data_IF_617417079147
#
_entry.id   IF_617417079147
#
_cell.length_a   1.000
_cell.length_b   1.000
_cell.length_c   1.000
_cell.angle_alpha   90.00
_cell.angle_beta   90.00
_cell.angle_gamma   90.00
#
_symmetry.space_group_name_H-M   'P 1'
#
loop_
_entity.id
_entity.type
_entity.pdbx_description
1 polymer ?
#
# COMPACT_ATOMS: atom_id res chain seq x y z
N UNK A 1 -17.96 14.56 13.79
CA UNK A 1 -17.06 13.71 14.10
C UNK A 1 -17.21 12.50 14.12
N UNK A 2 -18.07 11.80 12.59
CA UNK A 2 -17.88 10.59 12.20
C UNK A 2 -16.42 10.32 12.41
N UNK A 3 -16.37 9.46 13.64
CA UNK A 3 -14.93 8.31 13.82
C UNK A 3 -15.00 7.78 12.57
N UNK A 4 -13.69 7.72 12.00
CA UNK A 4 -12.91 7.86 10.88
C UNK A 4 -13.16 5.67 10.61
N UNK A 5 -13.60 5.30 10.17
CA UNK A 5 -13.43 3.52 10.13
C UNK A 5 -12.16 3.24 9.83
N UNK A 6 -11.37 2.53 10.36
CA UNK A 6 -10.22 2.16 9.63
C UNK A 6 -10.35 1.30 8.59
N UNK A 7 -9.58 1.24 7.58
CA UNK A 7 -9.52 0.41 6.93
C UNK A 7 -8.52 -0.12 7.38
N UNK A 8 -8.67 -2.17 7.22
CA UNK A 8 -8.12 -2.56 7.74
C UNK A 8 -8.52 -4.21 8.35
N UNK A 9 -7.95 -5.10 8.70
CA UNK A 9 -8.48 -6.41 8.98
C UNK A 9 -9.55 -6.38 9.77
N UNK A 10 -10.55 -7.32 9.22
CA UNK A 10 -11.96 -7.12 9.17
C UNK A 10 -12.81 -5.91 8.88
N UNK A 11 -12.73 -5.19 7.82
CA UNK A 11 -13.37 -4.11 7.35
C UNK A 11 -13.72 -5.22 5.95
N UNK A 12 -15.30 -4.81 6.03
CA UNK A 12 -15.98 -5.24 4.43
C UNK A 12 -14.81 -4.73 3.06
N UNK A 13 -14.54 -3.34 3.39
CA UNK A 13 -13.42 -3.64 2.19
C UNK A 13 -12.56 -4.52 2.02
N UNK A 14 -11.81 -4.24 2.96
CA UNK A 14 -10.47 -5.18 3.21
C UNK A 14 -10.64 -6.53 2.64
N UNK A 15 -11.81 -7.03 3.23
CA UNK A 15 -11.81 -8.52 3.06
C UNK A 15 -12.97 -9.12 1.80
N UNK A 16 -12.79 -7.88 0.90
CA UNK A 16 -13.28 -8.74 -0.48
C UNK A 16 -12.60 -7.62 -1.67
N UNK A 17 -12.00 -6.36 -1.53
CA UNK A 17 -11.59 -5.85 -2.87
C UNK A 17 -10.35 -6.65 -3.37
N UNK A 18 -9.40 -7.12 -2.50
CA UNK A 18 -8.29 -7.53 -3.10
C UNK A 18 -8.60 -9.48 -3.52
N UNK A 19 -9.61 -9.85 -3.53
CA UNK A 19 -9.97 -11.39 -3.88
C UNK A 19 -9.69 -11.22 -5.06
N UNK A 20 -8.80 -12.56 -6.09
CA UNK A 20 -8.92 -12.78 -7.09
C UNK A 20 -9.96 -12.81 -8.22
N UNK A 21 -11.24 -13.08 -7.34
CA UNK A 21 -12.37 -13.07 -8.00
C UNK A 21 -12.97 -11.72 -8.61
N UNK A 22 -12.23 -10.61 -8.37
CA UNK A 22 -12.58 -9.13 -8.64
C UNK A 22 -12.30 -9.39 -10.08
N UNK A 23 -11.23 -9.94 -10.69
CA UNK A 23 -11.05 -10.41 -12.10
C UNK A 23 -11.84 -10.09 -12.88
N UNK A 24 -13.15 -11.54 -12.43
CA UNK A 24 -14.02 -12.04 -13.04
C UNK A 24 -15.00 -10.88 -13.74
N UNK A 25 -15.11 -9.25 -12.80
CA UNK A 25 -15.76 -8.24 -13.36
C UNK A 25 -15.36 -7.17 -13.43
N UNK A 26 -14.09 -7.36 -13.88
CA UNK A 26 -13.40 -6.13 -13.99
C UNK A 26 -13.76 -5.67 -15.71
N UNK A 27 -13.30 -6.22 -16.68
CA UNK A 27 -13.82 -5.88 -17.90
C UNK A 27 -15.17 -5.30 -17.81
N UNK A 28 -16.36 -5.74 -17.67
CA UNK A 28 -17.61 -5.15 -16.82
C UNK A 28 -17.41 -3.55 -16.66
N UNK A 29 -16.64 -3.58 -15.32
CA UNK A 29 -16.33 -2.38 -14.48
C UNK A 29 -15.51 -0.98 -15.69
N UNK A 30 -14.64 -1.79 -16.53
CA UNK A 30 -13.76 -1.04 -17.13
C UNK A 30 -14.74 -0.40 -18.17
N UNK A 31 -15.81 -1.04 -18.74
CA UNK A 31 -16.82 -0.76 -19.61
C UNK A 31 -17.21 0.45 -19.12
N UNK A 32 -18.43 0.32 -18.36
CA UNK A 32 -19.21 1.15 -17.69
C UNK A 32 -18.15 2.62 -17.03
N UNK A 33 -17.28 2.48 -16.68
CA UNK A 33 -16.40 3.82 -16.40
C UNK A 33 -15.58 4.22 -17.71
N UNK A 34 -15.45 3.83 -18.65
CA UNK A 34 -14.93 3.90 -20.34
C UNK A 34 -16.21 4.99 -21.19
N UNK A 35 -17.43 4.11 -20.44
CA UNK A 35 -19.05 4.53 -21.08
C UNK A 35 -19.59 6.01 -20.35
N UNK A 36 -18.55 6.73 -19.40
CA UNK A 36 -18.85 8.00 -19.39
C UNK A 36 -18.17 8.64 -20.00
N UNK A 37 -18.50 9.91 -20.54
CA UNK A 37 -18.16 10.67 -21.64
C UNK A 37 -16.57 10.89 -21.29
N UNK A 38 -16.37 11.58 -20.36
CA UNK A 38 -14.91 12.56 -19.68
C UNK A 38 -14.18 10.73 -19.65
N UNK A 39 -14.61 10.16 -18.95
CA UNK A 39 -13.57 8.74 -18.93
C UNK A 39 -13.39 8.05 -19.73
N UNK A 40 -13.91 8.12 -20.86
CA UNK A 40 -14.17 7.62 -22.30
C UNK A 40 -12.91 8.16 -22.68
N UNK A 41 -13.13 9.84 -23.14
CA UNK A 41 -12.12 10.77 -23.86
C UNK A 41 -10.72 10.39 -23.16
N UNK A 42 -10.16 10.66 -21.85
CA UNK A 42 -9.31 10.59 -21.21
C UNK A 42 -8.19 8.71 -21.13
N UNK A 43 -9.36 7.65 -21.32
CA UNK A 43 -8.57 7.09 -21.59
C UNK A 43 -8.43 6.67 -22.72
N UNK A 44 -9.23 7.15 -23.71
CA UNK A 44 -8.83 6.52 -25.35
C UNK A 44 -7.89 7.39 -25.70
N UNK A 45 -7.43 8.83 -25.00
CA UNK A 45 -6.28 9.79 -25.68
C UNK A 45 -5.39 9.30 -25.29
N UNK A 46 -4.86 9.08 -23.13
CA UNK A 46 -4.13 9.42 -22.41
C UNK A 46 -3.82 7.26 -22.26
N UNK A 47 -4.57 6.72 -22.42
CA UNK A 47 -3.99 5.47 -21.64
C UNK A 47 -3.19 4.71 -23.00
N UNK A 48 -2.52 3.74 -22.43
CA UNK A 48 -1.19 3.11 -23.01
C UNK A 48 -2.26 1.48 -23.13
N UNK A 49 -3.71 1.49 -22.51
CA UNK A 49 -4.03 -0.01 -22.96
C UNK A 49 -3.68 -0.84 -23.77
N UNK A 50 -4.27 -0.30 -25.09
CA UNK A 50 -3.98 -0.83 -26.77
C UNK A 50 -2.45 -1.39 -26.82
N UNK A 51 -1.44 -0.09 -26.51
CA UNK A 51 -0.22 -0.60 -26.48
C UNK A 51 0.27 -1.83 -25.88
N UNK A 52 0.12 -1.81 -24.30
CA UNK A 52 0.58 -2.37 -23.34
C UNK A 52 -0.28 -2.86 -22.69
N UNK A 53 -1.35 -3.68 -22.37
CA UNK A 53 -2.62 -4.13 -21.97
C UNK A 53 -2.01 -4.52 -20.48
N UNK A 54 -1.22 -5.39 -20.43
CA UNK A 54 -1.09 -6.21 -19.17
C UNK A 54 -0.50 -5.41 -18.25
N UNK A 55 0.43 -4.46 -18.49
CA UNK A 55 0.85 -3.24 -17.98
C UNK A 55 0.04 -2.34 -17.26
N UNK A 56 -0.93 -1.93 -18.36
CA UNK A 56 -1.94 -0.92 -17.32
C UNK A 56 -2.70 -1.91 -16.71
N UNK A 57 -3.30 -2.82 -16.76
CA UNK A 57 -3.92 -3.91 -15.52
C UNK A 57 -3.45 -3.47 -14.61
N UNK A 58 -2.36 -4.74 -14.57
CA UNK A 58 -1.62 -4.45 -13.39
C UNK A 58 -1.58 -3.20 -12.93
N UNK A 59 -0.91 -2.51 -13.30
CA UNK A 59 -1.03 -0.82 -12.48
C UNK A 59 -1.94 -0.46 -11.89
N UNK A 60 -2.88 -0.92 -12.41
CA UNK A 60 -4.39 0.17 -12.12
C UNK A 60 -4.66 -1.13 -10.67
N UNK A 61 -4.72 -2.57 -10.75
CA UNK A 61 -4.65 -3.22 -9.89
C UNK A 61 -4.15 -3.37 -8.10
N UNK A 62 -2.72 -2.50 -9.05
CA UNK A 62 -1.74 -2.17 -7.71
C UNK A 62 -1.97 -0.95 -7.52
N UNK A 63 -3.04 0.08 -7.86
CA UNK A 63 -2.66 1.05 -7.59
C UNK A 63 -3.89 0.93 -6.70
N UNK A 64 -5.20 0.06 -7.00
CA UNK A 64 -6.64 -0.15 -6.17
C UNK A 64 -5.86 -0.50 -4.75
N UNK A 65 -5.34 -1.60 -5.20
CA UNK A 65 -4.55 -2.32 -3.51
C UNK A 65 -3.52 -1.46 -3.06
N UNK A 66 -2.98 -0.42 -2.93
CA UNK A 66 -2.05 0.65 -2.36
C UNK A 66 -3.74 1.73 -1.35
N UNK A 67 -4.92 1.66 -1.85
CA UNK A 67 -5.92 2.31 -1.27
C UNK A 67 -6.10 1.54 -0.35
N UNK A 68 -6.32 0.49 -0.40
CA UNK A 68 -6.86 -0.48 0.57
C UNK A 68 -5.84 -0.64 1.87
N UNK A 69 -4.58 -1.35 1.30
CA UNK A 69 -4.04 -2.47 1.98
C UNK A 69 -2.69 -1.38 2.02
N UNK A 70 -2.30 -0.57 1.16
CA UNK A 70 -0.99 0.23 1.65
C UNK A 70 -1.09 1.06 3.38
N UNK A 71 0.09 1.32 3.69
CA UNK A 71 0.39 2.16 4.30
C UNK A 71 -0.39 3.76 4.20
N UNK A 72 -0.48 4.33 5.31
CA UNK A 72 -1.02 5.53 5.04
C UNK A 72 0.07 6.54 4.00
N UNK A 73 1.62 6.17 4.29
CA UNK A 73 2.34 7.05 3.23
C UNK A 73 2.46 6.56 1.99
N UNK A 74 2.10 5.55 1.71
CA UNK A 74 1.75 4.76 0.37
C UNK A 74 0.43 5.46 -0.46
N UNK A 75 -0.47 5.37 0.17
CA UNK A 75 -1.94 5.79 0.30
C UNK A 75 -1.65 7.61 -0.22
N UNK A 76 -0.75 8.12 0.53
CA UNK A 76 -0.46 9.52 0.16
C UNK A 76 0.00 10.07 -1.24
N UNK A 77 1.35 9.25 -1.42
CA UNK A 77 1.96 9.09 -2.57
C UNK A 77 1.57 8.44 -3.89
N UNK A 78 0.67 7.44 -3.88
CA UNK A 78 0.19 7.63 -4.94
C UNK A 78 -1.29 7.97 -5.13
N UNK A 79 -1.84 8.86 -4.61
CA UNK A 79 -2.74 10.15 -4.39
C UNK A 79 -2.52 11.62 -5.06
N UNK A 80 -1.27 11.62 -4.61
CA UNK A 80 -0.36 12.44 -5.08
C UNK A 80 -0.03 12.68 -6.78
N UNK A 81 0.35 11.42 -7.11
CA UNK A 81 0.91 10.48 -8.22
C UNK A 81 -0.54 10.66 -9.45
N UNK A 82 -1.59 9.90 -8.65
CA UNK A 82 -2.66 10.17 -9.63
C UNK A 82 -3.07 11.70 -9.69
N UNK A 83 -3.16 12.54 -8.93
CA UNK A 83 -2.86 13.79 -9.08
C UNK A 83 -2.47 14.64 -9.98
N UNK A 84 -1.69 14.56 -10.39
CA UNK A 84 -0.91 14.84 -10.93
C UNK A 84 -0.74 14.20 -12.78
N UNK A 85 -1.12 12.73 -12.75
CA UNK A 85 -1.27 12.67 -13.91
C UNK A 85 -2.84 12.89 -14.13
N UNK A 86 -3.83 13.03 -13.66
CA UNK A 86 -4.95 13.29 -14.18
C UNK A 86 -5.38 15.02 -14.41
N UNK A 87 -4.50 15.79 -13.41
CA UNK A 87 -4.60 17.32 -13.98
C UNK A 87 -3.85 17.17 -15.29
N UNK A 88 -2.88 16.09 -16.16
CA UNK A 88 -2.60 16.60 -17.41
C UNK A 88 -3.48 16.05 -18.27
N UNK A 89 -4.81 15.24 -18.08
CA UNK A 89 -5.45 14.56 -18.64
C UNK A 89 -6.73 15.34 -19.03
N UNK A 90 -6.55 16.44 -19.56
CA UNK A 90 -7.28 17.35 -20.52
C UNK A 90 -7.51 17.39 -21.79
N UNK A 91 -8.89 17.89 -22.64
CA UNK A 91 -8.47 18.36 -24.24
C UNK A 91 -10.06 18.20 -24.15
N UNK A 92 -10.31 17.45 -25.83
CA UNK A 92 -11.92 17.95 -26.40
C UNK A 92 -11.64 16.09 -26.68
N UNK A 93 -13.21 16.11 -26.54
CA UNK A 93 -13.89 15.08 -26.60
C UNK A 93 -14.14 14.34 -28.42
N UNK A 94 -14.53 13.80 -28.65
CA UNK A 94 -14.65 12.96 -30.35
C UNK A 94 -16.04 14.14 -30.61
N UNK A 95 -16.84 14.49 -29.99
CA UNK A 95 -17.79 15.39 -30.27
C UNK A 95 -17.73 17.20 -29.72
N UNK A 96 -16.66 17.09 -29.62
CA UNK A 96 -15.81 18.69 -29.43
C UNK A 96 -16.19 19.13 -27.95
N UNK A 97 -16.55 18.31 -27.12
CA UNK A 97 -17.01 19.26 -25.67
C UNK A 97 -15.46 18.44 -25.15
N UNK A 98 -15.19 19.81 -24.15
CA UNK A 98 -14.22 20.22 -23.14
C UNK A 98 -14.28 18.90 -21.90
N UNK A 99 -13.28 17.64 -22.19
CA UNK A 99 -12.89 17.20 -20.83
C UNK A 99 -11.94 17.42 -19.75
N UNK A 100 -12.11 16.65 -18.45
CA UNK A 100 -10.80 16.96 -17.90
C UNK A 100 -10.90 15.53 -16.97
N UNK A 101 -9.96 14.58 -16.55
CA UNK A 101 -10.55 13.82 -15.65
C UNK A 101 -10.37 14.49 -14.15
N UNK A 102 -9.78 15.67 -13.97
CA UNK A 102 -10.14 16.09 -12.70
C UNK A 102 -11.73 16.35 -12.31
N UNK A 103 -12.74 16.05 -13.35
CA UNK A 103 -14.04 16.35 -13.36
C UNK A 103 -14.34 15.36 -12.06
N UNK A 104 -15.29 15.75 -11.30
CA UNK A 104 -15.59 15.61 -9.74
C UNK A 104 -16.89 14.15 -10.24
N UNK A 105 -17.80 14.77 -11.12
CA UNK A 105 -18.55 13.38 -11.54
C UNK A 105 -18.23 12.06 -12.14
N UNK A 106 -16.83 12.35 -13.22
CA UNK A 106 -16.24 11.57 -13.49
C UNK A 106 -15.57 10.32 -12.38
N UNK A 107 -15.16 10.95 -11.34
CA UNK A 107 -14.66 10.74 -10.56
C UNK A 107 -15.18 9.82 -9.43
N UNK A 108 -16.18 10.23 -8.94
CA UNK A 108 -17.13 9.75 -8.78
C UNK A 108 -17.86 8.56 -9.35
N UNK A 109 -17.83 8.75 -10.01
CA UNK A 109 -18.57 7.44 -10.98
C UNK A 109 -17.32 6.36 -10.97
N UNK A 110 -16.51 6.88 -11.72
CA UNK A 110 -15.26 5.72 -11.39
C UNK A 110 -15.18 5.00 -9.95
N UNK A 111 -14.99 5.70 -9.15
CA UNK A 111 -15.47 5.07 -7.34
C UNK A 111 -16.55 4.40 -7.58
N UNK A 112 -17.26 4.51 -7.58
CA UNK A 112 -18.84 4.40 -7.13
C UNK A 112 -18.61 2.70 -8.08
N UNK A 113 -18.78 2.65 -9.41
CA UNK A 113 -18.75 1.39 -10.39
C UNK A 113 -17.46 0.08 -9.47
N UNK A 114 -16.44 0.13 -8.51
CA UNK A 114 -15.59 -0.42 -7.97
C UNK A 114 -16.59 -1.21 -6.77
N UNK A 115 -17.56 -0.04 -6.36
CA UNK A 115 -18.22 -0.48 -5.34
C UNK A 115 -19.35 -1.83 -6.23
N UNK A 116 -19.91 -0.92 -6.62
CA UNK A 116 -20.77 -1.75 -7.89
C UNK A 116 -20.46 -3.44 -8.20
N UNK A 117 -18.68 -2.99 -8.50
CA UNK A 117 -18.26 -4.50 -8.78
C UNK A 117 -17.78 -5.39 -8.06
N UNK A 118 -17.84 -4.92 -6.67
CA UNK A 118 -17.51 -5.94 -5.52
C UNK A 118 -19.17 -6.46 -5.13
N UNK A 119 -19.92 -5.83 -5.28
CA UNK A 119 -21.42 -6.34 -5.00
C UNK A 119 -21.93 -7.23 -5.70
N UNK A 120 -21.65 -6.89 -7.09
CA UNK A 120 -21.72 -7.67 -8.29
C UNK A 120 -21.02 -9.33 -8.05
N UNK A 121 -19.85 -9.05 -7.76
CA UNK A 121 -19.10 -10.38 -7.69
C UNK A 121 -19.73 -11.06 -6.77
N UNK A 122 -20.07 -10.84 -5.55
CA UNK A 122 -20.71 -11.61 -4.25
C UNK A 122 -21.60 -11.93 -5.08
N UNK A 123 -23.38 -11.17 -5.61
CA UNK A 123 -24.30 -11.47 -5.77
C UNK A 123 -24.02 -12.84 -7.14
N UNK A 124 -23.20 -12.83 -8.25
CA UNK A 124 -23.23 -13.56 -9.10
C UNK A 124 -22.21 -14.55 -8.30
N UNK A 125 -21.79 -14.53 -7.68
CA UNK A 125 -21.01 -16.26 -6.79
C UNK A 125 -22.11 -16.52 -6.21
N UNK A 126 -23.52 -16.03 -5.54
CA UNK A 126 -24.35 -16.76 -4.83
C UNK A 126 -24.14 -16.51 -3.05
N UNK A 127 -23.32 -14.99 -3.04
CA UNK A 127 -23.05 -14.60 -1.51
C UNK A 127 -23.48 -13.09 -1.99
N UNK A 128 -24.70 -13.00 -2.28
CA UNK A 128 -24.97 -11.26 -1.88
C UNK A 128 -24.95 -10.74 -0.44
N UNK A 129 -24.37 -9.68 -0.25
CA UNK A 129 -24.42 -9.22 0.67
C UNK A 129 -25.61 -8.81 1.23
N UNK A 130 -26.16 -9.03 2.76
CA UNK A 130 -27.49 -8.44 2.93
C UNK A 130 -27.56 -7.28 3.17
N UNK A 131 -28.64 -6.56 3.26
CA UNK A 131 -28.57 -4.96 3.78
C UNK A 131 -27.65 -4.42 4.24
N UNK A 132 -27.81 -5.04 5.60
CA UNK A 132 -26.95 -4.42 6.50
C UNK A 132 -25.62 -4.38 5.99
N UNK A 133 -24.97 -6.01 5.83
CA UNK A 133 -23.42 -5.71 5.09
C UNK A 133 -23.11 -5.08 4.19
N UNK A 134 -24.20 -4.30 3.04
CA UNK A 134 -24.40 -3.47 2.21
C UNK A 134 -23.88 -1.88 3.05
N UNK A 135 -24.92 -1.71 3.65
CA UNK A 135 -24.72 -0.45 4.55
C UNK A 135 -23.22 -0.43 5.25
N UNK A 136 -22.71 -1.35 6.00
CA UNK A 136 -21.49 -1.11 6.02
C UNK A 136 -20.45 -1.08 5.42
N UNK A 137 -20.69 -1.53 4.12
CA UNK A 137 -19.51 -1.55 3.09
C UNK A 137 -19.80 -0.60 1.97
N UNK A 138 -20.49 0.08 2.24
CA UNK A 138 -20.89 1.33 1.41
C UNK A 138 -20.36 2.59 2.51
N UNK A 139 -21.00 2.37 3.52
CA UNK A 139 -20.16 3.66 4.18
C UNK A 139 -18.80 3.60 4.48
N UNK A 140 -17.87 2.47 4.36
CA UNK A 140 -16.49 2.77 4.53
C UNK A 140 -15.95 2.75 2.86
N UNK A 141 -16.89 2.43 1.65
CA UNK A 141 -16.83 2.97 0.64
C UNK A 141 -16.64 4.52 0.04
N UNK A 142 -17.32 4.95 0.79
CA UNK A 142 -17.74 6.54 1.34
C UNK A 142 -16.59 7.10 1.73
N UNK A 143 -16.08 6.48 3.04
CA UNK A 143 -14.69 7.04 3.66
C UNK A 143 -13.20 7.05 2.78
N UNK A 144 -13.22 5.83 2.17
CA UNK A 144 -12.57 5.52 1.37
C UNK A 144 -12.64 6.75 0.03
N UNK A 145 -13.09 7.03 -0.51
CA UNK A 145 -13.80 7.98 -1.33
C UNK A 145 -13.35 9.59 -0.85
N UNK A 146 -13.23 9.83 -0.25
CA UNK A 146 -13.05 10.64 0.68
C UNK A 146 -11.24 11.17 0.92
N UNK A 147 -10.77 10.18 1.52
CA UNK A 147 -8.89 9.75 1.38
C UNK A 147 -8.61 9.66 0.09
N UNK A 148 -9.65 9.79 -1.08
CA UNK A 148 -9.40 10.16 -2.63
C UNK A 148 -10.11 11.95 -3.22
N UNK A 149 -10.00 12.24 -1.95
CA UNK A 149 -10.44 13.92 -2.46
C UNK A 149 -11.69 14.15 -2.90
N UNK A 150 -12.42 13.16 -3.25
CA UNK A 150 -14.20 13.24 -3.17
C UNK A 150 -15.12 14.35 -1.65
N UNK A 151 -15.40 14.96 -1.88
CA UNK A 151 -16.07 15.53 -0.97
C UNK A 151 -17.74 14.82 -0.33
N UNK A 152 -17.64 14.58 0.76
CA UNK A 152 -18.80 13.97 1.11
C UNK A 152 -20.43 13.66 0.71
N UNK A 153 -20.56 15.06 -0.15
CA UNK A 153 -21.87 15.56 -0.92
C UNK A 153 -21.29 15.17 -2.66
N UNK A 154 -20.45 14.77 -2.78
CA UNK A 154 -20.37 14.93 -4.59
C UNK A 154 -20.87 13.18 -4.25
N UNK A 155 -21.26 12.29 -2.84
CA UNK A 155 -21.18 10.82 -3.34
C UNK A 155 -22.77 10.79 -2.52
N UNK A 156 -23.51 9.73 -3.14
CA UNK A 156 -25.15 9.23 -2.61
C UNK A 156 -24.77 9.23 -1.30
N UNK A 157 -25.56 9.44 -0.48
CA UNK A 157 -25.36 9.20 1.09
C UNK A 157 -25.66 7.97 1.58
N UNK A 158 -26.51 7.34 1.17
CA UNK A 158 -27.02 5.75 1.35
C UNK A 158 -26.45 4.69 -0.01
N UNK A 159 -26.75 3.51 -0.02
CA UNK A 159 -27.07 2.31 -0.98
C UNK A 159 -28.03 2.61 -1.57
N UNK A 160 -29.49 3.19 -1.04
CA UNK A 160 -30.39 3.16 -1.73
C UNK A 160 -30.10 4.46 -3.05
N UNK A 161 -29.55 5.67 -2.29
CA UNK A 161 -29.47 6.51 -3.54
C UNK A 161 -28.57 6.56 -4.42
N UNK A 162 -27.47 5.43 -4.15
CA UNK A 162 -26.30 4.93 -4.42
C UNK A 162 -27.20 4.11 -6.01
N UNK A 163 -28.05 2.94 -5.45
CA UNK A 163 -28.40 2.55 -7.11
C UNK A 163 -29.49 3.38 -7.57
N UNK A 164 -30.19 4.87 -7.46
CA UNK A 164 -30.62 5.40 -8.01
C UNK A 164 -29.82 6.43 -9.07
N UNK A 165 -28.81 6.83 -8.09
CA UNK A 165 -27.51 7.65 -8.70
C UNK A 165 -26.73 6.71 -10.52
N UNK A 166 -26.33 5.52 -9.64
CA UNK A 166 -26.12 4.39 -10.36
C UNK A 166 -27.18 4.13 -11.95
N UNK A 167 -28.43 3.95 -11.94
CA UNK A 167 -29.13 3.91 -12.79
C UNK A 167 -30.00 5.12 -13.47
N UNK A 168 -29.80 6.28 -12.96
CA UNK A 168 -29.85 7.45 -13.66
C UNK A 168 -28.57 7.62 -14.67
N UNK A 169 -27.51 7.56 -14.24
CA UNK A 169 -26.24 7.96 -14.65
C UNK A 169 -25.96 6.92 -15.92
N UNK A 170 -26.64 5.19 -15.32
CA UNK A 170 -26.51 4.75 -16.70
C UNK A 170 -27.38 4.99 -17.78
N UNK A 171 -28.81 5.35 -17.48
CA UNK A 171 -29.61 5.38 -18.22
C UNK A 171 -29.51 7.12 -19.36
N UNK A 172 -28.79 7.80 -18.66
CA UNK A 172 -28.67 9.61 -18.84
C UNK A 172 -27.33 9.99 -19.49
N UNK A 173 -26.33 9.58 -18.60
CA UNK A 173 -24.79 9.43 -18.92
C UNK A 173 -23.99 8.91 -19.81
N UNK A 174 -24.16 7.46 -20.00
CA UNK A 174 -23.35 6.85 -20.29
C UNK A 174 -23.77 6.41 -22.06
N UNK A 175 -22.54 7.03 -22.48
CA UNK A 175 -22.48 6.58 -24.18
C UNK A 175 -21.95 5.61 -24.60
N UNK A 176 -22.13 5.49 -25.88
CA UNK A 176 -21.94 4.56 -26.91
C UNK A 176 -20.24 5.07 -27.27
N UNK A 177 -19.26 5.06 -26.76
CA UNK A 177 -18.57 6.28 -27.38
C UNK A 177 -17.02 5.18 -27.69
N UNK A 178 -16.35 5.90 -29.01
CA UNK A 178 -15.20 5.34 -29.56
C UNK A 178 -14.50 4.16 -28.95
N UNK A 179 -13.99 4.59 -27.21
CA UNK A 179 -13.31 3.78 -26.35
C UNK A 179 -14.04 2.47 -25.64
N UNK A 180 -15.55 2.25 -25.52
CA UNK A 180 -15.90 1.43 -25.21
C UNK A 180 -16.38 0.47 -26.69
N UNK A 181 -16.61 1.02 -27.58
CA UNK A 181 -16.45 0.53 -29.01
C UNK A 181 -15.08 -0.39 -28.84
N UNK A 182 -13.76 -0.06 -28.51
CA UNK A 182 -12.85 -0.79 -28.78
C UNK A 182 -12.57 -1.48 -27.55
N UNK A 183 -12.86 -1.49 -26.54
CA UNK A 183 -12.87 -2.39 -25.41
C UNK A 183 -13.60 -3.79 -25.81
N UNK A 184 -14.66 -3.46 -26.44
CA UNK A 184 -15.47 -4.52 -26.50
C UNK A 184 -15.43 -5.29 -27.96
N UNK A 185 -14.58 -5.09 -29.00
CA UNK A 185 -14.97 -5.03 -30.24
C UNK A 185 -13.15 -5.00 -30.73
N UNK A 186 -12.34 -3.83 -30.44
CA UNK A 186 -10.90 -3.73 -30.90
C UNK A 186 -9.94 -4.34 -30.54
N UNK A 187 -9.50 -3.32 -29.57
CA UNK A 187 -8.15 -3.72 -29.39
C UNK A 187 -7.91 -4.85 -28.34
N UNK A 188 -8.99 -5.23 -27.52
CA UNK A 188 -9.09 -6.30 -26.61
C UNK A 188 -9.05 -7.63 -27.40
N UNK A 189 -9.00 -7.59 -28.90
CA UNK A 189 -8.84 -9.14 -29.51
C UNK A 189 -7.38 -9.10 -30.15
N UNK A 190 -6.49 -8.04 -29.71
CA UNK A 190 -5.17 -7.92 -30.13
C UNK A 190 -4.28 -7.77 -28.82
N UNK A 191 -4.71 -8.48 -27.65
CA UNK A 191 -4.10 -8.55 -26.19
C UNK A 191 -3.30 -9.48 -26.81
N UNK A 192 -1.95 -9.25 -26.13
CA UNK A 192 -0.22 -10.07 -26.06
C UNK A 192 -0.90 -11.08 -25.25
N UNK A 193 -0.35 -12.33 -24.97
CA UNK A 193 -0.32 -13.75 -24.37
C UNK A 193 0.24 -12.79 -22.65
N UNK A 194 -0.09 -13.15 -21.65
CA UNK A 194 -0.17 -12.98 -20.22
C UNK A 194 1.71 -12.90 -20.12
N UNK A 195 2.35 -11.80 -19.48
CA UNK A 195 3.29 -12.00 -19.35
C UNK A 195 3.77 -13.31 -18.09
N UNK A 196 4.88 -13.76 -18.80
CA UNK A 196 5.65 -14.90 -18.27
C UNK A 196 4.78 -16.30 -18.41
N UNK A 197 4.42 -16.19 -19.02
CA UNK A 197 3.60 -17.66 -19.96
C UNK A 197 4.05 -17.64 -21.61
N UNK A 198 5.09 -18.32 -21.92
CA UNK A 198 5.65 -18.48 -22.73
C UNK A 198 4.66 -19.59 -24.02
N UNK A 199 3.20 -18.75 -24.17
CA UNK A 199 2.59 -19.33 -24.99
C UNK A 199 2.81 -18.74 -26.82
N UNK A 200 3.12 -20.03 -27.16
CA UNK A 200 3.36 -19.68 -28.62
C UNK A 200 1.86 -19.01 -29.71
N UNK A 201 2.65 -17.75 -30.49
CA UNK A 201 1.35 -17.08 -31.00
C UNK A 201 0.43 -18.26 -31.77
N UNK A 202 0.72 -19.02 -32.40
CA UNK A 202 -0.36 -19.88 -32.92
C UNK A 202 -1.31 -20.52 -32.27
N UNK A 203 -0.73 -20.89 -30.71
CA UNK A 203 -1.78 -21.09 -29.46
C UNK A 203 -2.57 -20.61 -29.05
N UNK A 204 -1.42 -19.29 -28.65
CA UNK A 204 -2.29 -18.17 -28.40
C UNK A 204 -3.52 -17.48 -29.42
N UNK A 205 -3.33 -17.11 -30.07
CA UNK A 205 -4.52 -15.94 -31.64
C UNK A 205 -5.47 -17.35 -31.09
N UNK A 206 -6.12 -18.54 -31.67
CA UNK A 206 -7.52 -19.08 -31.21
C UNK A 206 -7.60 -18.96 -29.81
N UNK A 207 -6.94 -19.32 -28.83
CA UNK A 207 -7.32 -19.15 -27.18
C UNK A 207 -7.64 -17.64 -26.85
N UNK A 208 -6.98 -16.35 -27.25
CA UNK A 208 -7.31 -15.17 -27.63
C UNK A 208 -8.50 -14.72 -27.36
N UNK A 209 -8.90 -15.59 -28.51
CA UNK A 209 -10.56 -15.07 -29.61
C UNK A 209 -11.75 -16.24 -28.40
N UNK A 210 -11.22 -16.99 -27.75
CA UNK A 210 -12.41 -17.43 -27.12
C UNK A 210 -11.89 -17.36 -25.55
N UNK A 211 -10.98 -16.50 -25.39
CA UNK A 211 -11.49 -15.92 -24.10
C UNK A 211 -12.08 -14.83 -23.94
N UNK A 212 -11.75 -13.76 -24.86
CA UNK A 212 -11.89 -12.10 -25.33
C UNK A 212 -13.37 -12.32 -25.58
N UNK A 213 -13.97 -13.10 -26.44
CA UNK A 213 -15.25 -13.63 -26.45
C UNK A 213 -15.94 -13.76 -25.58
N UNK A 214 -15.84 -14.96 -24.50
CA UNK A 214 -16.19 -15.09 -23.31
C UNK A 214 -16.44 -14.05 -22.65
N UNK A 215 -15.11 -13.35 -22.36
CA UNK A 215 -15.31 -12.30 -21.66
C UNK A 215 -16.31 -11.42 -21.48
N UNK A 216 -16.47 -10.75 -23.13
CA UNK A 216 -17.22 -10.30 -24.11
C UNK A 216 -18.28 -10.45 -23.77
N UNK A 217 -19.19 -11.79 -24.02
CA UNK A 217 -20.18 -12.41 -24.02
C UNK A 217 -20.30 -12.39 -22.26
N UNK A 218 -19.61 -12.24 -21.41
CA UNK A 218 -19.85 -11.78 -19.87
C UNK A 218 -20.18 -11.08 -19.23
N UNK A 219 -19.25 -9.92 -20.01
CA UNK A 219 -19.99 -8.17 -19.97
C UNK A 219 -20.72 -8.27 -20.48
N UNK A 220 -21.76 -8.26 -21.36
CA UNK A 220 -22.78 -7.98 -22.01
C UNK A 220 -23.96 -8.83 -21.07
N UNK A 221 -23.73 -9.99 -20.34
CA UNK A 221 -24.98 -10.61 -19.55
C UNK A 221 -24.89 -9.59 -18.35
N UNK A 222 -23.72 -9.28 -17.97
CA UNK A 222 -23.71 -8.69 -16.57
C UNK A 222 -23.88 -7.28 -16.38
N UNK A 223 -24.19 -6.43 -17.93
CA UNK A 223 -24.55 -5.04 -17.74
C UNK A 223 -25.86 -4.68 -17.31
N UNK A 224 -25.76 -3.25 -16.96
CA UNK A 224 -27.53 -3.00 -17.01
C UNK A 224 -28.03 -2.89 -18.61
N UNK A 225 -29.73 -3.55 -18.39
CA UNK A 225 -30.40 -3.89 -19.95
C UNK A 225 -30.20 -2.75 -20.73
N UNK A 226 -30.86 -1.50 -20.26
CA UNK A 226 -30.91 -0.09 -20.43
C UNK A 226 -29.72 0.20 -21.47
N UNK A 227 -28.60 0.07 -20.56
CA UNK A 227 -27.13 0.66 -21.82
C UNK A 227 -26.60 -0.51 -22.27
N UNK A 228 -27.06 -1.83 -22.12
CA UNK A 228 -26.68 -2.63 -23.58
C UNK A 228 -27.61 -2.81 -24.62
N UNK A 229 -28.58 -2.80 -24.49
CA UNK A 229 -29.60 -2.07 -25.54
C UNK A 229 -28.79 -0.60 -26.26
N UNK A 230 -28.45 0.22 -25.52
CA UNK A 230 -27.83 1.04 -26.09
C UNK A 230 -26.55 0.75 -27.01
N UNK A 231 -25.88 -0.32 -26.50
CA UNK A 231 -25.13 -0.57 -27.15
C UNK A 231 -24.97 -1.76 -28.25
N UNK A 232 -26.09 -2.27 -28.62
CA UNK A 232 -27.43 -3.38 -29.33
C UNK A 232 -26.32 -4.24 -29.25
N UNK A 233 -26.11 -4.68 -27.78
CA UNK A 233 -25.59 -5.99 -27.94
C UNK A 233 -26.78 -7.26 -27.64
N UNK A 234 -26.43 -8.36 -28.28
CA UNK A 234 -26.54 -9.48 -27.75
C UNK A 234 -26.46 -10.50 -26.64
N UNK A 235 -27.05 -10.87 -25.74
CA UNK A 235 -26.67 -12.23 -24.57
C UNK A 235 -27.24 -13.71 -25.65
N UNK A 236 -25.90 -14.15 -25.50
CA UNK A 236 -26.50 -16.00 -25.99
C UNK A 236 -27.35 -16.47 -24.90
N UNK A 237 -28.37 -16.74 -25.59
CA UNK A 237 -29.17 -17.71 -24.38
C UNK A 237 -28.30 -18.72 -23.63
N UNK A 238 -28.61 -18.61 -22.17
CA UNK A 238 -27.99 -19.59 -20.99
C UNK A 238 -26.56 -18.55 -20.52
N UNK A 239 -26.14 -17.53 -21.08
CA UNK A 239 -24.96 -16.54 -21.02
C UNK A 239 -24.90 -16.20 -19.74
N UNK A 240 -26.19 -16.19 -19.21
CA UNK A 240 -26.38 -15.41 -17.91
C UNK A 240 -26.03 -16.87 -16.98
N UNK A 241 -26.46 -17.71 -16.84
CA UNK A 241 -26.65 -18.88 -16.44
C UNK A 241 -25.24 -19.29 -16.13
N UNK A 242 -24.56 -19.01 -17.52
CA UNK A 242 -23.09 -19.38 -17.82
C UNK A 242 -22.30 -19.01 -16.61
N UNK A 243 -21.92 -17.35 -16.54
CA UNK A 243 -21.67 -16.73 -15.82
C UNK A 243 -21.96 -16.71 -14.51
N UNK A 244 -22.98 -17.11 -14.04
CA UNK A 244 -23.42 -17.07 -12.96
C UNK A 244 -22.92 -18.25 -12.08
N UNK A 245 -22.83 -19.48 -13.12
CA UNK A 245 -22.10 -20.81 -12.23
C UNK A 245 -20.33 -20.52 -12.49
N UNK A 246 -20.01 -19.81 -13.48
CA UNK A 246 -18.41 -19.55 -13.39
C UNK A 246 -17.96 -18.95 -12.38
N UNK A 247 -18.65 -17.83 -11.83
CA UNK A 247 -18.43 -16.94 -10.55
C UNK A 247 -19.05 -18.17 -9.14
N UNK A 248 -19.89 -18.59 -9.17
CA UNK A 248 -20.21 -19.45 -7.98
C UNK A 248 -18.90 -20.56 -7.97
N UNK A 249 -18.64 -21.41 -8.94
CA UNK A 249 -17.45 -21.99 -9.10
C UNK A 249 -16.29 -21.58 -8.77
N UNK A 250 -15.79 -20.16 -9.07
CA UNK A 250 -14.71 -19.40 -8.47
C UNK A 250 -14.72 -18.82 -6.90
N UNK A 251 -15.91 -18.62 -6.66
CA UNK A 251 -16.14 -18.27 -5.36
C UNK A 251 -15.86 -20.01 -4.63
N UNK A 252 -16.50 -21.08 -4.82
CA UNK A 252 -15.76 -22.51 -4.35
C UNK A 252 -14.73 -22.68 -3.89
N UNK A 253 -13.89 -22.35 -5.41
CA UNK A 253 -11.96 -23.23 -5.23
C UNK A 253 -12.03 -22.40 -4.63
N UNK A 254 -12.04 -20.57 -4.59
CA UNK A 254 -11.52 -19.81 -3.72
C UNK A 254 -11.60 -20.14 -2.51
N UNK A 255 -13.27 -20.75 -2.02
CA UNK A 255 -12.93 -20.76 -0.24
C UNK A 255 -11.99 -22.05 0.02
N UNK A 256 -12.05 -22.64 -0.54
CA UNK A 256 -11.12 -23.61 -0.69
C UNK A 256 -9.51 -23.83 -0.36
N UNK A 257 -8.75 -22.40 -0.85
CA UNK A 257 -7.71 -22.12 -0.45
C UNK A 257 -7.76 -21.42 0.77
N UNK A 258 -6.23 -21.48 1.03
CA UNK A 258 -6.03 -21.02 2.48
C UNK A 258 -6.24 -19.51 2.24
N UNK A 259 -6.42 -18.56 3.24
CA UNK A 259 -6.96 -17.45 3.38
C UNK A 259 -5.88 -16.30 2.36
N UNK A 260 -4.82 -16.56 2.92
CA UNK A 260 -3.65 -15.85 1.74
C UNK A 260 -3.53 -15.87 0.52
N UNK A 261 -3.84 -17.02 0.16
CA UNK A 261 -4.24 -17.58 -1.32
C UNK A 261 -4.97 -17.07 -2.28
N UNK A 262 -6.42 -16.21 -1.48
CA UNK A 262 -7.47 -15.62 -2.04
C UNK A 262 -7.11 -14.58 -2.53
N UNK A 263 -6.09 -14.05 -2.00
CA UNK A 263 -6.13 -12.64 -2.42
C UNK A 263 -4.90 -12.32 -3.56
N UNK A 264 -4.80 -11.45 -4.05
CA UNK A 264 -3.83 -10.09 -4.81
C UNK A 264 -2.48 -10.47 -4.10
N UNK A 265 -1.42 -10.40 -4.88
CA UNK A 265 -0.14 -9.98 -3.73
C UNK A 265 -0.21 -9.11 -2.91
N UNK A 266 -0.39 -7.90 -2.94
CA UNK A 266 -0.45 -6.93 -2.25
C UNK A 266 -1.16 -6.79 -1.05
N UNK A 267 -2.38 -7.66 -1.03
CA UNK A 267 -3.55 -7.49 -0.07
C UNK A 267 -3.13 -9.37 0.36
N UNK A 268 -2.85 -10.25 -0.43
CA UNK A 268 -2.13 -11.12 0.88
C UNK A 268 -1.10 -10.61 1.93
N UNK A 269 0.00 -10.35 1.33
CA UNK A 269 1.04 -9.72 1.76
C UNK A 269 0.69 -9.07 3.39
N UNK A 270 -0.12 -8.24 3.18
CA UNK A 270 -0.85 -7.42 4.31
C UNK A 270 -1.64 -8.32 5.26
N UNK A 271 -2.37 -8.96 4.54
CA UNK A 271 -3.44 -10.27 5.33
C UNK A 271 -2.47 -11.56 6.16
N UNK A 272 -1.23 -11.25 5.02
CA UNK A 272 0.04 -12.50 6.37
C UNK A 272 0.61 -12.02 7.46
N UNK A 273 0.95 -10.29 7.03
CA UNK A 273 1.47 -9.15 8.18
C UNK A 273 0.36 -9.22 8.99
N UNK A 274 -0.62 -9.11 9.41
CA UNK A 274 -2.10 -9.24 9.80
C UNK A 274 -2.11 -10.75 10.58
N UNK A 275 -1.62 -11.67 10.08
CA UNK A 275 -1.83 -12.92 10.81
C UNK A 275 -0.77 -13.05 11.84
N UNK A 276 0.40 -12.69 11.58
CA UNK A 276 1.64 -12.86 12.43
C UNK A 276 0.91 -12.07 13.84
N UNK A 277 1.14 -12.68 14.35
CA UNK A 277 0.69 -12.24 15.91
C UNK A 277 2.39 -11.88 16.29
N UNK A 278 1.96 -10.48 16.29
CA UNK A 278 3.18 -9.92 16.74
C UNK A 278 3.90 -11.01 17.77
N UNK A 279 5.19 -11.16 18.12
CA UNK A 279 5.68 -11.65 19.13
C UNK A 279 4.99 -11.20 20.70
N UNK A 280 4.51 -11.61 21.43
CA UNK A 280 4.15 -11.08 22.99
C UNK A 280 5.29 -9.46 23.34
N UNK A 281 5.09 -8.40 22.90
CA UNK A 281 6.19 -7.32 23.22
C UNK A 281 7.02 -7.50 24.89
N UNK A 282 7.73 -8.63 24.13
CA UNK A 282 9.04 -8.60 25.89
C UNK A 282 9.69 -7.70 25.62
N UNK A 283 9.61 -6.79 26.22
CA UNK A 283 10.64 -5.82 26.93
C UNK A 283 11.93 -5.83 26.17
N UNK A 284 12.49 -5.24 25.68
CA UNK A 284 13.64 -5.93 25.16
C UNK A 284 14.59 -6.02 26.44
N UNK A 285 15.13 -7.20 26.51
CA UNK A 285 16.28 -7.21 27.65
C UNK A 285 17.22 -6.62 26.86
N UNK A 286 18.21 -6.39 27.61
CA UNK A 286 19.89 -5.90 27.57
C UNK A 286 20.30 -7.36 26.54
N UNK A 287 19.86 -8.07 27.26
CA UNK A 287 20.51 -9.24 26.74
C UNK A 287 20.00 -9.51 25.23
N UNK A 288 19.05 -9.40 25.03
CA UNK A 288 18.28 -9.42 24.16
C UNK A 288 18.13 -8.24 22.60
N UNK A 289 18.56 -7.09 22.92
CA UNK A 289 19.55 -5.71 22.59
C UNK A 289 20.91 -6.53 22.46
N UNK A 290 21.96 -6.99 23.33
CA UNK A 290 23.18 -6.99 22.80
C UNK A 290 22.79 -8.08 21.82
N UNK A 291 22.30 -9.01 21.37
CA UNK A 291 22.42 -10.58 20.39
C UNK A 291 21.63 -10.32 19.65
N UNK A 292 20.15 -9.16 19.48
CA UNK A 292 19.97 -9.17 18.11
C UNK A 292 19.97 -7.73 17.50
N UNK A 293 20.75 -6.41 18.21
CA UNK A 293 20.98 -5.25 17.69
C UNK A 293 22.60 -5.15 17.81
N UNK A 294 23.22 -5.27 18.51
CA UNK A 294 24.54 -4.83 19.22
C UNK A 294 25.48 -6.25 17.89
N UNK A 295 25.57 -7.27 18.26
CA UNK A 295 26.31 -8.22 17.85
C UNK A 295 25.95 -8.86 16.26
N UNK A 296 26.33 -7.83 15.21
CA UNK A 296 26.23 -8.14 14.02
C UNK A 296 26.76 -9.35 13.12
N UNK A 297 27.53 -10.08 13.97
CA UNK A 297 28.21 -11.23 13.10
C UNK A 297 27.59 -12.80 13.46
N UNK A 298 27.16 -12.15 15.11
CA UNK A 298 26.64 -13.53 16.19
C UNK A 298 27.62 -14.63 16.55
N UNK A 299 28.26 -14.05 16.34
CA UNK A 299 29.48 -14.75 17.38
C UNK A 299 29.74 -15.08 19.09
N UNK A 300 28.96 -13.69 19.41
CA UNK A 300 28.16 -14.03 21.12
C UNK A 300 29.16 -12.93 21.95
N UNK A 301 30.14 -11.92 20.79
CA UNK A 301 30.92 -10.70 21.44
C UNK A 301 30.59 -9.30 20.75
N UNK A 302 31.29 -8.23 21.45
CA UNK A 302 30.99 -7.33 20.55
C UNK A 302 32.48 -6.96 19.84
N UNK A 303 32.45 -6.34 18.91
CA UNK A 303 33.87 -5.69 18.49
C UNK A 303 33.59 -4.80 17.57
N UNK A 304 34.40 -3.66 16.84
CA UNK A 304 34.41 -2.85 16.23
C UNK A 304 33.88 -3.16 14.94
N UNK A 305 33.60 -4.16 14.63
CA UNK A 305 33.44 -4.77 13.46
C UNK A 305 31.66 -5.05 13.12
N UNK A 306 31.23 -4.89 14.68
CA UNK A 306 29.58 -4.82 14.49
C UNK A 306 29.11 -3.54 14.26
N UNK A 307 29.18 -2.85 15.05
CA UNK A 307 29.43 -1.52 14.57
C UNK A 307 29.56 -0.45 13.53
N UNK A 308 30.60 -0.92 13.18
CA UNK A 308 31.03 -0.59 11.39
C UNK A 308 30.31 -1.38 10.50
N UNK A 309 29.35 -2.53 10.87
CA UNK A 309 28.73 -3.15 10.06
C UNK A 309 27.27 -2.13 10.39
N UNK A 310 26.61 -1.52 11.60
CA UNK A 310 25.56 -1.25 11.50
C UNK A 310 25.87 0.29 10.88
N UNK A 311 26.59 1.13 10.73
CA UNK A 311 27.21 2.87 9.94
C UNK A 311 27.44 2.44 8.60
N UNK A 312 27.69 1.22 8.08
CA UNK A 312 27.34 0.70 6.83
C UNK A 312 26.45 0.29 6.15
N UNK A 313 25.12 -0.12 7.23
CA UNK A 313 24.18 -0.29 6.81
C UNK A 313 23.13 0.66 6.36
N UNK A 314 23.46 1.83 7.96
CA UNK A 314 22.60 3.02 7.67
C UNK A 314 23.12 3.80 6.76
N UNK A 315 24.30 3.91 6.47
CA UNK A 315 24.98 4.84 5.39
C UNK A 315 24.58 4.41 3.95
N UNK A 316 24.32 3.38 3.41
CA UNK A 316 23.68 2.33 2.42
C UNK A 316 22.46 2.68 2.21
N UNK A 317 21.32 3.08 3.62
CA UNK A 317 19.93 2.63 3.76
C UNK A 317 19.46 4.15 2.95
N UNK A 318 20.21 5.04 3.29
CA UNK A 318 19.96 6.60 3.40
C UNK A 318 20.42 7.26 2.29
N UNK A 319 21.35 6.30 1.81
CA UNK A 319 22.25 6.87 0.26
C UNK A 319 22.95 7.92 0.44
N UNK A 320 23.94 8.14 1.29
CA UNK A 320 24.53 9.06 1.78
C UNK A 320 25.58 9.58 0.94
N UNK A 321 26.00 10.71 1.01
CA UNK A 321 26.91 11.15 0.47
C UNK A 321 28.49 10.70 1.67
N UNK A 322 29.35 11.22 0.75
CA UNK A 322 31.09 11.12 1.44
C UNK A 322 31.34 11.54 2.85
N UNK A 323 30.74 12.52 2.59
CA UNK A 323 30.92 13.36 4.26
C UNK A 323 29.78 12.91 5.02
N UNK A 324 28.91 12.58 4.63
CA UNK A 324 28.00 12.42 5.62
C UNK A 324 28.45 10.50 6.25
N UNK A 325 28.76 10.07 5.22
CA UNK A 325 29.08 8.32 5.47
C UNK A 325 30.53 8.63 6.95
N UNK A 326 31.21 9.94 6.41
CA UNK A 326 32.80 10.25 7.42
C UNK A 326 32.15 10.83 8.67
N UNK A 327 30.75 10.90 8.89
CA UNK A 327 30.49 11.43 10.28
C UNK A 327 29.66 10.87 10.90
N UNK A 328 28.81 9.77 10.35
CA UNK A 328 28.49 8.69 10.62
C UNK A 328 29.24 7.31 11.47
N UNK A 329 30.56 7.25 10.55
CA UNK A 329 31.32 6.68 10.85
C UNK A 329 32.12 7.15 12.30
N UNK A 330 32.43 8.24 11.98
CA UNK A 330 33.15 8.77 13.27
C UNK A 330 31.75 8.77 14.64
N UNK A 331 30.55 9.15 14.28
CA UNK A 331 29.88 8.98 15.35
C UNK A 331 30.02 7.29 16.14
N UNK A 332 29.74 6.60 15.44
CA UNK A 332 30.56 4.78 15.44
C UNK A 332 30.81 4.60 16.26
N UNK A 333 32.06 5.04 15.84
CA UNK A 333 33.81 5.27 16.12
C UNK A 333 33.38 5.54 17.72
N UNK A 334 33.02 6.82 18.08
CA UNK A 334 32.58 7.46 19.51
C UNK A 334 31.70 6.47 20.64
N UNK A 335 30.91 6.09 19.91
CA UNK A 335 30.10 5.18 20.61
C UNK A 335 30.51 3.51 20.96
N UNK A 336 31.30 3.43 20.14
CA UNK A 336 32.53 2.03 20.15
C UNK A 336 33.17 2.08 21.37
N UNK A 337 33.91 3.51 21.66
CA UNK A 337 35.28 4.08 22.61
C UNK A 337 34.17 3.68 24.00
N UNK A 338 32.88 4.60 24.14
CA UNK A 338 32.31 4.63 25.16
C UNK A 338 31.80 3.43 25.26
N UNK A 339 31.21 2.12 24.70
CA UNK A 339 31.22 0.67 25.07
C UNK A 339 32.18 0.24 25.74
N UNK A 340 33.29 0.03 25.21
CA UNK A 340 34.58 0.36 25.58
C UNK A 340 35.27 0.07 27.42
N UNK A 341 35.54 1.88 27.47
CA UNK A 341 34.94 2.55 28.30
C UNK A 341 33.99 2.10 29.46
N UNK A 342 32.90 1.88 29.51
CA UNK A 342 31.87 1.86 30.28
C UNK A 342 32.35 -0.17 30.66
N UNK A 343 32.86 -0.78 29.54
CA UNK A 343 32.46 -2.42 30.09
C UNK A 343 34.44 -2.65 30.88
N UNK A 344 35.26 -1.26 30.76
CA UNK A 344 36.48 -1.65 31.10
C UNK A 344 37.42 -2.85 30.32
N UNK A 345 36.75 -2.80 28.73
CA UNK A 345 37.31 -3.70 27.72
C UNK A 345 38.53 -2.79 27.24
N UNK A 346 39.63 -3.76 26.77
CA UNK A 346 41.09 -3.13 26.18
C UNK A 346 40.70 -2.65 24.98
N UNK A 347 41.96 -1.98 24.20
CA UNK A 347 41.65 -1.16 22.73
C UNK A 347 41.31 -2.30 21.75
N UNK A 348 42.25 -3.60 21.97
CA UNK A 348 42.05 -4.60 21.46
C UNK A 348 41.07 -5.86 21.51
N UNK A 349 40.46 -5.65 22.87
CA UNK A 349 39.19 -6.61 23.24
C UNK A 349 38.03 -6.61 22.93
N UNK A 350 37.42 -7.82 23.21
CA UNK A 350 35.86 -7.76 22.80
C UNK A 350 35.04 -7.60 24.02
N UNK A 351 33.99 -7.09 23.62
CA UNK A 351 32.85 -6.77 24.35
C UNK A 351 32.34 -7.76 24.97
N UNK A 352 31.94 -8.69 25.82
CA UNK A 352 31.26 -9.78 26.42
C UNK A 352 29.71 -9.34 26.84
N UNK A 353 28.32 -10.17 26.32
CA UNK A 353 27.44 -10.25 27.16
C UNK A 353 27.17 -9.82 28.58
N UNK A 354 28.00 -10.89 29.03
CA UNK A 354 28.63 -10.39 30.84
C UNK A 354 28.82 -9.14 31.17
N UNK A 355 29.94 -8.52 30.50
CA UNK A 355 30.83 -7.18 30.33
C UNK A 355 29.86 -6.14 30.58
N UNK A 356 28.77 -6.21 29.18
CA UNK A 356 28.12 -5.27 29.17
C UNK A 356 27.18 -5.18 30.17
N UNK A 357 26.19 -6.33 30.75
CA UNK A 357 25.65 -6.44 31.94
C UNK A 357 25.73 -6.01 33.11
N UNK A 358 27.30 -6.05 33.44
CA UNK A 358 27.88 -5.58 34.55
C UNK A 358 28.13 -4.40 34.19
N UNK A 359 28.45 -3.52 33.40
CA UNK A 359 28.45 -2.05 33.09
C UNK A 359 26.80 -1.16 32.80
N UNK A 360 25.74 -1.90 32.46
CA UNK A 360 24.41 -1.60 32.40
C UNK A 360 23.84 -1.66 34.37
N UNK A 361 24.27 -2.42 34.91
CA UNK A 361 23.72 -3.05 36.49
C UNK A 361 24.40 -1.98 37.24
N UNK A 362 25.70 -1.55 37.04
CA UNK A 362 26.74 -0.60 37.56
C UNK A 362 26.32 1.07 37.28
N UNK A 363 25.22 1.45 36.08
CA UNK A 363 24.99 2.47 35.72
C UNK A 363 26.19 3.11 35.08
N UNK A 364 26.95 2.31 34.56
CA UNK A 364 28.21 3.48 33.99
C UNK A 364 27.89 3.50 31.91
N UNK A 365 26.74 3.14 32.03
CA UNK A 365 26.65 2.45 30.42
C UNK A 365 25.04 2.46 30.50
N UNK A 366 24.25 3.45 29.69
CA UNK A 366 24.77 3.55 28.17
C UNK A 366 25.18 5.62 29.20
N UNK A 367 24.87 6.22 30.25
CA UNK A 367 25.10 7.17 30.87
C UNK A 367 24.42 7.84 30.47
N UNK A 368 23.63 9.56 30.61
CA UNK A 368 23.26 10.18 29.77
C UNK A 368 23.53 11.05 27.79
N UNK A 369 22.77 11.20 27.26
CA UNK A 369 23.12 11.46 25.98
C UNK A 369 23.72 12.42 25.68
N UNK A 370 25.03 12.24 25.53
CA UNK A 370 25.87 13.91 24.70
C UNK A 370 26.15 13.80 23.62
N UNK A 371 25.58 14.65 22.89
CA UNK A 371 25.35 14.81 20.89
C UNK A 371 26.56 14.63 20.66
N UNK A 372 27.95 14.63 21.05
CA UNK A 372 29.11 14.86 20.39
C UNK A 372 29.52 13.57 20.79
N UNK A 373 29.29 13.00 21.87
CA UNK A 373 30.29 11.65 22.26
C UNK A 373 29.30 10.56 22.57
N UNK A 374 29.48 9.05 21.89
CA UNK A 374 29.18 7.86 22.29
C UNK A 374 27.90 7.79 21.28
N UNK A 375 27.14 6.95 21.97
CA UNK A 375 25.25 6.99 21.24
C UNK A 375 24.38 7.93 21.20
N UNK A 376 24.91 9.37 21.88
CA UNK A 376 24.20 10.41 21.43
C UNK A 376 24.82 10.91 20.14
N UNK A 377 26.11 10.84 19.82
CA UNK A 377 26.46 11.12 19.01
C UNK A 377 25.58 10.61 17.43
N UNK A 378 25.44 9.52 18.12
CA UNK A 378 25.02 8.66 16.36
C UNK A 378 23.56 9.07 16.34
N UNK A 379 22.66 8.81 17.71
CA UNK A 379 21.37 9.56 17.71
C UNK A 379 21.37 11.16 16.62
N UNK A 380 22.33 12.13 17.14
CA UNK A 380 22.46 13.69 16.90
C UNK A 380 22.98 13.42 15.37
N UNK A 381 23.53 12.53 15.10
CA UNK A 381 24.32 12.25 13.79
C UNK A 381 22.70 11.51 12.56
N UNK A 382 22.26 10.71 13.17
CA UNK A 382 21.01 10.35 12.52
C UNK A 382 19.69 11.70 12.38
N UNK A 383 19.67 12.17 13.35
CA UNK A 383 18.52 13.13 13.67
C UNK A 383 19.12 14.29 12.29
N UNK A 384 20.24 14.82 12.43
CA UNK A 384 20.76 15.76 11.43
C UNK A 384 20.51 15.25 9.69
N UNK A 385 20.60 14.13 9.58
CA UNK A 385 20.54 13.43 8.04
C UNK A 385 19.22 13.61 7.81
N UNK A 386 18.44 13.23 8.49
CA UNK A 386 16.64 13.02 8.43
C UNK A 386 16.32 14.23 7.90
N UNK A 387 16.37 15.42 9.25
CA UNK A 387 16.37 16.83 9.46
C UNK A 387 16.55 17.54 8.21
N UNK A 388 16.06 17.61 7.14
CA UNK A 388 16.17 17.81 5.86
C UNK A 388 16.08 19.66 5.73
N UNK A 389 14.80 19.96 6.14
CA UNK A 389 15.01 21.13 6.38
C UNK A 389 16.00 22.51 7.45
N UNK A 390 16.96 21.50 8.04
CA UNK A 390 17.55 21.95 9.20
C UNK A 390 16.83 23.08 10.55
N UNK A 391 15.13 22.31 10.11
CA UNK A 391 14.95 23.54 11.66
C UNK A 391 15.34 22.96 13.07
N UNK A 392 15.75 21.81 13.31
CA UNK A 392 16.07 21.14 14.35
C UNK A 392 14.82 20.08 15.03
N UNK A 393 13.78 20.20 14.33
CA UNK A 393 12.77 19.16 14.34
C UNK A 393 12.61 17.99 13.41
N UNK A 394 12.42 16.80 14.11
CA UNK A 394 11.56 15.46 13.15
C UNK A 394 10.58 15.64 12.62
N UNK A 395 10.02 15.56 11.08
CA UNK A 395 8.57 15.87 11.07
C UNK A 395 8.37 14.26 10.91
N UNK A 396 7.31 14.11 10.84
CA UNK A 396 6.62 12.64 9.78
C UNK A 396 7.34 12.27 8.51
N UNK A 397 7.48 13.19 7.60
CA UNK A 397 7.91 12.83 6.37
C UNK A 397 9.64 12.90 6.38
N UNK A 398 10.38 13.19 7.37
CA UNK A 398 11.61 13.12 7.48
C UNK A 398 11.87 11.81 8.05
N UNK A 399 11.29 11.55 9.54
CA UNK A 399 11.35 10.26 10.01
C UNK A 399 11.05 9.10 9.00
N UNK A 400 10.31 9.17 7.92
CA UNK A 400 9.66 8.48 6.78
C UNK A 400 10.95 7.94 6.26
N UNK A 401 11.59 8.55 6.02
CA UNK A 401 12.88 8.39 5.10
C UNK A 401 13.83 6.98 6.09
N UNK A 402 13.99 7.20 7.05
CA UNK A 402 14.04 5.93 8.20
C UNK A 402 13.96 4.53 7.73
N UNK A 403 12.32 4.61 7.10
CA UNK A 403 11.54 3.57 7.21
C UNK A 403 11.52 3.03 5.23
N UNK A 404 11.76 3.38 5.01
CA UNK A 404 11.32 3.66 3.14
C UNK A 404 11.30 2.25 2.65
N UNK A 405 12.02 1.23 3.24
CA UNK A 405 11.94 0.15 2.65
C UNK A 405 11.51 -1.13 3.17
N UNK A 406 10.94 -0.79 4.29
CA UNK A 406 10.52 -1.89 5.40
C UNK A 406 8.79 -2.31 5.05
N UNK A 407 8.67 -3.35 5.32
CA UNK A 407 6.91 -4.26 5.18
C UNK A 407 6.23 -3.53 6.37
N UNK A 408 6.80 -3.41 7.35
CA UNK A 408 6.25 -3.29 8.58
C UNK A 408 6.09 -1.62 9.19
N UNK A 409 5.81 -0.66 7.76
CA UNK A 409 5.78 0.89 7.86
C UNK A 409 4.95 1.72 9.06
N UNK A 410 3.50 1.15 9.10
CA UNK A 410 2.16 1.50 9.66
C UNK A 410 3.18 1.32 11.31
N UNK A 411 3.39 0.12 11.93
CA UNK A 411 3.98 0.06 13.61
C UNK A 411 4.76 1.28 13.67
N UNK A 412 5.98 1.60 12.49
CA UNK A 412 6.49 2.69 12.97
C UNK A 412 6.20 4.13 12.90
N UNK A 413 4.76 4.13 12.18
CA UNK A 413 4.01 5.78 12.15
C UNK A 413 3.73 5.52 13.45
N UNK A 414 2.69 4.31 14.15
CA UNK A 414 2.26 4.53 15.54
C UNK A 414 3.56 4.55 16.58
N UNK A 415 4.96 4.59 16.35
CA UNK A 415 5.79 3.93 17.04
C UNK A 415 6.23 5.77 16.98
N UNK A 416 6.22 6.56 16.06
CA UNK A 416 7.07 8.04 16.18
C UNK A 416 5.54 8.65 17.05
N UNK A 417 4.28 8.81 16.51
CA UNK A 417 3.35 9.12 17.85
C UNK A 417 3.61 8.63 18.89
N UNK A 418 4.02 7.76 19.50
CA UNK A 418 4.29 7.00 20.56
C UNK A 418 5.13 7.73 21.88
N UNK A 419 6.55 8.23 20.80
CA UNK A 419 7.53 9.30 20.85
C UNK A 419 7.47 10.74 20.86
N UNK A 420 6.30 11.26 20.12
CA UNK A 420 5.67 12.55 19.89
C UNK A 420 5.03 12.77 21.75
N UNK A 421 5.71 13.15 22.87
CA UNK A 421 5.30 13.14 23.97
C UNK A 421 4.64 14.83 23.92
N UNK A 422 4.79 15.41 23.42
CA UNK A 422 3.86 16.94 23.57
C UNK A 422 2.75 16.90 22.57
N UNK A 423 3.07 15.80 21.90
CA UNK A 423 1.67 15.96 20.42
C UNK A 423 1.76 16.82 19.54
N UNK A 424 3.06 18.03 19.23
CA UNK A 424 2.95 18.31 18.12
C UNK A 424 3.11 18.18 16.82
N UNK A 425 3.63 16.91 16.50
CA UNK A 425 3.43 16.20 15.45
C UNK A 425 4.40 16.20 14.64
N UNK A 426 5.96 16.44 15.74
CA UNK A 426 7.42 16.01 15.29
C UNK A 426 7.96 15.59 16.47
N UNK A 427 9.33 15.55 16.39
CA UNK A 427 10.27 14.91 17.32
C UNK A 427 11.20 16.28 16.96
N UNK A 428 11.20 16.67 18.22
CA UNK A 428 12.46 17.42 19.15
C UNK A 428 13.56 16.41 19.02
N UNK A 429 15.02 17.65 19.30
CA UNK A 429 16.20 16.64 20.20
C UNK A 429 15.97 15.88 21.50
N UNK A 430 15.11 16.58 22.40
CA UNK A 430 15.28 16.11 23.71
C UNK A 430 14.18 14.83 23.39
N UNK A 431 13.08 14.56 22.52
CA UNK A 431 12.43 12.87 22.42
C UNK A 431 13.36 12.32 21.40
N UNK A 432 13.56 12.74 20.66
CA UNK A 432 14.56 11.98 19.73
C UNK A 432 15.87 10.84 20.81
N UNK A 433 16.45 11.92 20.98
CA UNK A 433 18.12 11.57 22.41
C UNK A 433 17.21 10.73 22.90
N UNK A 434 15.86 11.07 23.80
CA UNK A 434 15.10 9.91 24.86
C UNK A 434 14.55 8.87 24.48
N UNK A 435 14.25 8.80 22.64
CA UNK A 435 13.85 7.44 22.81
C UNK A 435 15.14 6.59 22.31
N UNK A 436 16.01 7.05 21.75
CA UNK A 436 17.22 6.03 21.86
C UNK A 436 17.44 5.53 23.10
N UNK A 437 17.94 6.52 23.85
CA UNK A 437 18.67 6.49 25.59
C UNK A 437 17.53 4.98 25.93
N UNK A 438 16.25 5.29 25.75
CA UNK A 438 15.26 3.67 26.19
C UNK A 438 15.17 2.71 25.28
N UNK A 439 15.85 3.15 23.97
CA UNK A 439 15.96 1.84 23.63
C UNK A 439 17.08 1.19 24.01
N UNK A 440 18.47 1.72 24.14
CA UNK A 440 19.76 1.09 24.29
C UNK A 440 19.59 0.74 25.89
N UNK A 441 18.48 1.14 26.70
CA UNK A 441 18.70 0.42 28.26
C UNK A 441 17.69 -0.08 28.27
N UNK A 442 17.11 -0.97 27.19
CA UNK A 442 15.63 -1.82 27.03
C UNK A 442 14.48 -1.60 27.51
N UNK A 443 14.19 0.03 28.00
CA UNK A 443 13.03 0.34 28.52
C UNK A 443 11.83 0.74 27.44
N UNK A 444 12.12 0.83 26.26
CA UNK A 444 11.41 0.74 24.97
C UNK A 444 11.74 -0.18 23.92
N UNK A 445 11.08 -0.63 23.19
CA UNK A 445 11.39 -1.54 22.02
C UNK A 445 11.11 -0.31 21.04
N UNK A 446 11.90 0.42 20.32
CA UNK A 446 11.85 0.97 18.70
C UNK A 446 12.17 0.19 17.65
N UNK A 447 11.17 -0.09 16.85
CA UNK A 447 10.86 -1.31 15.78
C UNK A 447 11.59 -0.53 14.80
N UNK A 448 12.29 1.19 14.50
CA UNK A 448 13.16 1.60 13.42
C UNK A 448 14.42 1.54 13.80
N UNK A 449 14.79 1.78 15.11
CA UNK A 449 16.16 1.35 15.68
C UNK A 449 16.51 -0.26 15.32
N UNK A 450 15.93 -1.07 15.44
CA UNK A 450 15.41 -2.91 15.47
C UNK A 450 15.86 -2.62 13.92
N UNK A 451 15.35 -2.15 13.16
CA UNK A 451 15.79 -2.53 11.66
C UNK A 451 16.15 -1.49 11.14
N UNK A 452 16.58 -0.39 11.45
CA UNK A 452 18.25 -0.17 11.26
C UNK A 452 19.28 -0.18 11.43
N UNK A 453 19.17 -1.02 12.72
CA UNK A 453 20.53 -1.31 13.34
C UNK A 453 20.80 -2.94 14.05
N UNK A 454 19.35 -3.35 13.11
CA UNK A 454 19.44 -5.02 13.87
C UNK A 454 19.83 -5.72 12.37
N UNK A 455 19.96 -6.84 13.10
CA UNK A 455 20.19 -7.88 11.76
C UNK A 455 18.80 -8.60 11.81
N UNK A 456 18.54 -8.52 10.32
CA UNK A 456 17.55 -8.46 9.58
C UNK A 456 17.32 -9.79 9.42
#
# INVERSE_FOLDING_TARGET
MTAEVPLGPGSATWDRLGQWRLLLVTHRSLVLQAAHPAVGAAVGRFSVYNARPWRRLFRTLESLQTYVYGSASERRRELARLERLHRRMQGTDDHGRAFTAADVQARVWVHLTLFDAVVTMQRLGGDPLSPEETGRFYTEWRNLGRVFGLAEDDMPATPEEFRDYFDRTVADVLEDNATVRDLLSGSIHRVPPPPGLPIPALVWAPLRYLVVSAAVQATAATLPEVYRERLRMTVVPGAELLVAGVHHAARLATDLLPKPWRYMPLASASIKATAVTPPPRVAPTPESFFTTVLDQTGDGVLRWSDLLAMARELSTHLDLDENDEITVHDAFQSWWTQLRTATGTPCDGVVTLAAYRTALAGNRYPGPPDPEHGYGAVAASIRHLIDRDANGEVRLPEYARLLDHSPRRHELIAALRDLDHNGDGTLNSDEFEAAVHDFLTGHRDLPAARHLLGRT
#
